data_IF_016052116689
#
_entry.id   IF_016052116689
#
_cell.length_a   1.000
_cell.length_b   1.000
_cell.length_c   1.000
_cell.angle_alpha   90.00
_cell.angle_beta   90.00
_cell.angle_gamma   90.00
#
_symmetry.space_group_name_H-M   'P 1'
#
loop_
_entity.id
_entity.type
_entity.pdbx_description
1 polymer ?
#
# COMPACT_ATOMS: atom_id res chain seq x y z
N UNK A 1 -21.08 22.89 -2.93
CA UNK A 1 -20.63 21.86 -3.42
C UNK A 1 -20.00 21.18 -2.30
N UNK A 2 -19.97 19.63 -2.53
CA UNK A 2 -19.24 18.82 -1.53
C UNK A 2 -18.10 18.77 -2.56
N UNK A 3 -17.15 19.18 -1.94
CA UNK A 3 -15.55 18.93 -2.61
C UNK A 3 -15.47 17.06 -1.67
N UNK A 4 -15.50 16.41 -2.82
CA UNK A 4 -15.33 14.82 -2.34
C UNK A 4 -13.94 14.80 -1.73
N UNK A 5 -13.94 14.06 -0.77
CA UNK A 5 -12.68 14.18 0.50
C UNK A 5 -11.47 13.24 -0.15
N UNK A 6 -10.39 13.29 -0.14
CA UNK A 6 -9.15 13.21 -0.73
C UNK A 6 -8.50 11.68 0.19
N UNK A 7 -8.71 10.45 -0.38
CA UNK A 7 -8.61 9.18 0.59
C UNK A 7 -7.28 8.99 -0.04
N UNK A 8 -6.22 7.66 0.71
CA UNK A 8 -5.52 6.87 0.58
C UNK A 8 -5.53 5.79 0.99
N UNK A 9 -5.67 4.88 0.45
CA UNK A 9 -5.69 3.50 0.71
C UNK A 9 -4.18 2.77 0.50
N UNK A 10 -3.84 2.28 1.12
CA UNK A 10 -2.42 1.56 1.47
C UNK A 10 -2.48 -0.09 0.67
N UNK A 11 -2.05 -0.38 -0.22
CA UNK A 11 -2.39 -1.36 -0.88
C UNK A 11 -1.09 -2.21 -1.30
N UNK A 12 -1.15 -3.51 -0.43
CA UNK A 12 -0.35 -4.42 -1.19
C UNK A 12 -0.72 -5.78 -1.22
N UNK A 13 -0.44 -7.02 -1.92
CA UNK A 13 -1.00 -8.31 -2.19
C UNK A 13 -1.66 -9.09 -1.40
N UNK A 14 -1.86 -8.44 -0.20
CA UNK A 14 -2.56 -9.09 0.68
C UNK A 14 -4.05 -8.78 0.91
N UNK A 15 -4.74 -9.97 1.54
CA UNK A 15 -6.48 -10.02 1.32
C UNK A 15 -7.09 -8.72 2.21
N UNK A 16 -6.14 -8.41 3.41
CA UNK A 16 -6.45 -7.20 4.06
C UNK A 16 -6.59 -6.13 3.50
N UNK A 17 -5.45 -5.50 2.25
CA UNK A 17 -5.74 -4.77 1.55
C UNK A 17 -6.76 -4.54 0.92
N UNK A 18 -7.08 -5.85 0.26
CA UNK A 18 -8.15 -5.85 -0.71
C UNK A 18 -9.56 -5.89 0.46
N UNK A 19 -9.74 -6.10 1.62
CA UNK A 19 -10.95 -5.51 2.34
C UNK A 19 -10.66 -3.92 2.80
N UNK A 20 -9.58 -3.58 2.85
CA UNK A 20 -9.58 -2.09 3.25
C UNK A 20 -10.09 -1.41 1.83
N UNK A 21 -10.13 -1.72 0.80
CA UNK A 21 -11.03 -1.17 -0.79
C UNK A 21 -12.59 -1.68 -0.58
N UNK A 22 -12.57 -2.85 -0.34
CA UNK A 22 -13.80 -3.08 -0.32
C UNK A 22 -14.56 -2.33 0.71
N UNK A 23 -14.23 -1.79 1.72
CA UNK A 23 -14.55 -1.39 2.89
C UNK A 23 -14.61 0.29 2.23
N UNK A 24 -13.95 0.46 1.50
CA UNK A 24 -13.67 2.05 0.95
C UNK A 24 -15.22 2.05 -0.28
N UNK A 25 -15.51 1.08 -1.18
CA UNK A 25 -16.49 0.62 -1.55
C UNK A 25 -17.78 0.71 -1.53
N UNK A 26 -17.75 0.34 -0.32
CA UNK A 26 -19.31 0.04 0.52
C UNK A 26 -19.87 1.20 1.28
N UNK A 27 -18.91 1.69 1.94
CA UNK A 27 -18.82 2.76 2.68
C UNK A 27 -18.43 4.47 2.67
N UNK A 28 -18.26 4.82 1.38
CA UNK A 28 -17.38 6.23 1.29
C UNK A 28 -18.33 5.79 -0.25
N UNK A 29 -18.75 7.62 -0.55
CA UNK A 29 -19.39 7.98 -2.07
C UNK A 29 -18.53 8.21 -3.06
N UNK A 30 -18.99 7.70 -3.88
CA UNK A 30 -18.45 7.54 -5.47
C UNK A 30 -17.83 9.10 -5.73
N UNK A 31 -18.00 10.38 -4.77
CA UNK A 31 -17.24 11.93 -5.53
C UNK A 31 -16.32 12.21 -4.59
N UNK A 32 -16.04 10.94 -3.48
CA UNK A 32 -14.36 11.01 -3.10
C UNK A 32 -13.40 10.72 -3.72
N UNK A 33 -12.41 11.29 -3.58
CA UNK A 33 -11.10 11.02 -5.32
C UNK A 33 -10.05 10.14 -4.15
N UNK A 34 -9.51 9.14 -4.92
CA UNK A 34 -9.29 7.87 -4.23
C UNK A 34 -7.72 7.32 -4.99
N UNK A 35 -7.08 7.39 -4.03
CA UNK A 35 -5.60 7.02 -4.25
C UNK A 35 -5.16 5.49 -3.83
N UNK A 36 -4.84 4.73 -4.48
CA UNK A 36 -4.06 3.29 -4.32
C UNK A 36 -2.72 3.14 -4.06
N UNK A 37 -2.25 3.60 -3.39
CA UNK A 37 -0.69 3.85 -3.05
C UNK A 37 -0.17 2.15 -2.38
N UNK A 38 1.17 2.14 -3.11
CA UNK A 38 1.78 0.94 -2.92
C UNK A 38 2.97 1.39 -2.78
N UNK A 39 3.91 0.70 -1.78
CA UNK A 39 5.13 0.73 -1.42
C UNK A 39 6.16 -0.12 -1.98
N UNK A 40 7.33 -0.20 -2.88
CA UNK A 40 7.67 -1.28 -3.77
C UNK A 40 9.17 -1.35 -2.42
N UNK A 41 9.24 -2.68 -2.37
CA UNK A 41 9.97 -2.89 -1.25
C UNK A 41 11.51 -3.55 -2.93
N UNK A 42 12.86 -2.78 -2.38
CA UNK A 42 13.75 -3.07 -2.77
C UNK A 42 14.62 -4.75 -2.60
N UNK A 43 13.98 -5.64 -3.57
CA UNK A 43 14.82 -6.92 -3.24
C UNK A 43 16.17 -6.87 -3.09
N UNK A 44 16.71 -6.22 -3.79
CA UNK A 44 18.15 -6.20 -3.23
C UNK A 44 18.92 -5.57 -2.16
N UNK A 45 18.44 -4.55 -1.46
CA UNK A 45 18.36 -4.02 -0.22
C UNK A 45 18.10 -5.04 1.03
N UNK A 46 17.07 -5.35 0.96
CA UNK A 46 16.37 -6.27 2.06
C UNK A 46 17.24 -7.91 2.08
N UNK A 47 17.39 -8.17 0.80
CA UNK A 47 18.77 -9.40 0.85
C UNK A 47 19.96 -8.61 1.68
N UNK A 48 20.51 -7.42 1.12
CA UNK A 48 21.79 -7.49 1.82
C UNK A 48 21.80 -7.05 3.12
N UNK A 49 20.60 -6.04 3.71
CA UNK A 49 20.23 -6.12 5.10
C UNK A 49 20.08 -7.10 6.10
N UNK A 50 20.11 -8.60 5.76
CA UNK A 50 19.76 -9.75 5.90
C UNK A 50 21.11 -10.76 6.01
N UNK A 51 21.60 -10.40 5.17
CA UNK A 51 22.85 -11.30 4.47
C UNK A 51 24.11 -10.53 3.96
N UNK A 52 24.81 -9.17 4.56
CA UNK A 52 25.93 -8.52 4.14
C UNK A 52 27.07 -9.44 3.28
N UNK A 53 26.76 -10.47 4.26
CA UNK A 53 28.34 -11.36 3.81
C UNK A 53 28.31 -12.04 2.15
N UNK A 54 26.54 -12.16 1.83
CA UNK A 54 26.51 -12.87 1.02
C UNK A 54 26.16 -11.28 -0.26
N UNK A 55 26.63 -10.36 -0.24
CA UNK A 55 26.65 -9.17 -0.90
C UNK A 55 27.06 -9.55 -2.21
N UNK A 56 28.64 -9.69 -1.93
CA UNK A 56 29.49 -9.77 -3.44
C UNK A 56 29.29 -11.42 -4.35
N UNK A 57 28.11 -12.05 -3.74
CA UNK A 57 27.64 -13.07 -4.30
C UNK A 57 26.42 -12.55 -5.66
N UNK A 58 25.78 -11.75 -4.80
CA UNK A 58 24.48 -11.55 -5.24
C UNK A 58 24.39 -10.32 -6.20
N UNK A 59 25.65 -9.28 -6.31
CA UNK A 59 26.09 -8.49 -7.10
C UNK A 59 25.91 -9.49 -8.55
N UNK A 60 26.61 -10.45 -8.21
CA UNK A 60 27.67 -11.37 -9.81
C UNK A 60 25.72 -11.64 -10.31
N UNK A 61 24.91 -11.50 -9.63
CA UNK A 61 23.45 -12.26 -10.20
C UNK A 61 22.32 -11.29 -10.36
N UNK A 62 23.01 -9.94 -10.86
CA UNK A 62 22.07 -8.88 -11.12
C UNK A 62 20.72 -9.02 -12.10
N UNK A 63 20.63 -10.19 -13.16
CA UNK A 63 19.49 -9.90 -13.66
C UNK A 63 18.82 -11.32 -12.95
N UNK A 64 19.14 -11.93 -12.17
CA UNK A 64 17.89 -12.67 -11.13
C UNK A 64 17.11 -11.62 -10.70
N UNK A 65 17.89 -11.08 -9.68
CA UNK A 65 17.19 -9.94 -8.94
C UNK A 65 16.49 -8.75 -9.63
N UNK A 66 16.63 -8.53 -10.68
CA UNK A 66 16.04 -7.77 -11.49
C UNK A 66 14.91 -8.27 -11.92
N UNK A 67 14.77 -9.57 -12.13
CA UNK A 67 13.21 -10.60 -12.19
C UNK A 67 12.69 -10.55 -11.15
N UNK A 68 13.03 -10.62 -10.09
CA UNK A 68 12.46 -10.59 -8.86
C UNK A 68 12.07 -9.28 -8.35
N UNK A 69 12.39 -8.25 -8.84
CA UNK A 69 11.93 -7.21 -8.83
C UNK A 69 10.81 -6.72 -9.80
N UNK A 70 11.04 -7.42 -10.83
CA UNK A 70 10.07 -7.36 -12.26
C UNK A 70 8.66 -7.81 -11.85
N UNK A 71 9.00 -9.07 -11.11
CA UNK A 71 7.98 -10.14 -10.66
C UNK A 71 7.24 -9.43 -9.53
N UNK A 72 7.67 -9.15 -8.34
CA UNK A 72 7.13 -7.92 -7.38
C UNK A 72 6.51 -6.91 -8.09
N UNK A 73 6.74 -6.16 -8.73
CA UNK A 73 5.97 -4.59 -9.23
C UNK A 73 4.51 -5.39 -10.07
N UNK A 74 4.94 -6.27 -10.84
CA UNK A 74 4.01 -6.92 -11.27
C UNK A 74 2.43 -7.47 -10.45
N UNK A 75 3.17 -8.12 -9.63
CA UNK A 75 2.23 -8.53 -8.71
C UNK A 75 1.48 -6.90 -7.99
N UNK A 76 2.17 -6.26 -7.52
CA UNK A 76 1.66 -5.16 -6.96
C UNK A 76 0.39 -4.09 -8.05
N UNK A 77 1.05 -4.00 -9.31
CA UNK A 77 0.21 -3.34 -10.05
C UNK A 77 -1.33 -4.57 -10.33
N UNK A 78 -1.51 -6.01 -10.76
CA UNK A 78 -2.67 -6.41 -10.52
C UNK A 78 -2.93 -6.48 -9.55
N UNK A 79 -2.51 -6.07 -8.16
CA UNK A 79 -3.50 -5.97 -6.90
C UNK A 79 -4.08 -4.62 -7.10
N UNK A 80 -3.09 -3.64 -7.55
CA UNK A 80 -3.82 -2.22 -7.81
C UNK A 80 -5.23 -2.51 -8.80
N UNK A 81 -4.94 -3.29 -9.58
CA UNK A 81 -5.82 -3.70 -11.21
C UNK A 81 -7.47 -3.79 -10.38
N UNK A 82 -7.28 -4.81 -9.31
CA UNK A 82 -8.17 -5.37 -9.10
C UNK A 82 -8.49 -4.38 -7.82
N UNK A 83 -8.19 -3.87 -7.11
CA UNK A 83 -8.49 -2.84 -6.17
C UNK A 83 -9.45 -1.92 -7.29
N UNK A 84 -9.01 -1.32 -8.16
CA UNK A 84 -9.43 -0.24 -8.89
C UNK A 84 -10.71 -0.78 -9.73
N UNK A 85 -11.11 -2.31 -10.03
CA UNK A 85 -11.63 -2.73 -10.30
C UNK A 85 -13.01 -2.39 -9.40
N UNK A 86 -12.73 -2.87 -7.98
CA UNK A 86 -13.40 -3.44 -7.30
C UNK A 86 -14.45 -1.71 -7.08
N UNK A 87 -13.63 -0.55 -6.91
CA UNK A 87 -14.01 0.62 -7.03
C UNK A 87 -14.90 0.83 -8.19
N UNK A 88 -14.57 0.79 -9.32
CA UNK A 88 -15.58 0.87 -10.56
C UNK A 88 -17.30 0.18 -10.99
N UNK A 89 -16.78 -0.87 -10.01
CA UNK A 89 -18.24 -1.66 -10.14
C UNK A 89 -18.92 -1.00 -9.02
N UNK A 90 -18.40 -0.22 -7.89
CA UNK A 90 -19.57 0.51 -6.93
C UNK A 90 -19.83 1.87 -7.41
N UNK A 91 -19.12 1.90 -8.27
CA UNK A 91 -19.63 3.27 -9.25
C UNK A 91 -18.63 4.58 -8.59
N UNK A 92 -17.76 4.13 -8.41
CA UNK A 92 -16.38 5.36 -8.41
C UNK A 92 -16.16 5.42 -10.24
N UNK A 93 -16.11 6.81 -10.35
CA UNK A 93 -15.38 7.16 -11.75
C UNK A 93 -13.82 7.12 -11.58
N UNK A 94 -13.59 6.71 -13.45
CA UNK A 94 -11.91 6.77 -12.98
C UNK A 94 -11.21 7.82 -12.86
N UNK A 95 -11.88 9.24 -13.30
CA UNK A 95 -11.05 10.14 -12.98
C UNK A 95 -10.81 10.57 -11.63
N UNK A 96 -11.91 9.91 -10.58
CA UNK A 96 -11.67 9.92 -9.29
C UNK A 96 -10.38 9.17 -8.42
N UNK A 97 -10.10 8.04 -9.36
CA UNK A 97 -9.28 6.70 -9.02
C UNK A 97 -7.93 6.64 -9.29
N UNK A 98 -6.79 7.18 -8.30
CA UNK A 98 -5.65 7.43 -8.99
C UNK A 98 -4.73 6.41 -8.28
N UNK A 99 -3.82 5.58 -9.41
CA UNK A 99 -2.87 4.68 -8.63
C UNK A 99 -1.42 5.03 -8.96
N UNK A 100 -0.72 4.75 -7.53
CA UNK A 100 0.13 5.30 -7.07
C UNK A 100 1.31 4.53 -6.80
N UNK A 101 2.54 4.25 -7.18
CA UNK A 101 3.64 3.05 -6.65
C UNK A 101 4.89 4.13 -6.25
N UNK A 102 5.91 3.95 -5.60
CA UNK A 102 7.19 4.25 -5.22
C UNK A 102 7.86 2.98 -4.59
N UNK A 103 9.26 3.52 -4.89
CA UNK A 103 10.48 2.46 -3.95
C UNK A 103 10.26 2.92 -2.98
N UNK A 104 10.36 1.94 -1.74
CA UNK A 104 10.45 2.30 -0.55
C UNK A 104 12.19 2.99 -0.22
N UNK A 105 11.41 4.61 0.63
CA UNK A 105 12.76 5.24 0.77
C UNK A 105 12.77 5.35 1.98
N UNK A 106 12.21 5.85 3.10
CA UNK A 106 12.46 5.59 4.25
C UNK A 106 11.97 4.84 5.23
N UNK A 107 10.85 3.83 5.03
CA UNK A 107 10.07 2.92 5.80
C UNK A 107 8.86 2.82 5.34
N UNK A 108 8.04 1.86 4.98
CA UNK A 108 6.80 1.51 4.34
C UNK A 108 5.58 2.38 5.12
N UNK A 109 5.80 2.36 6.06
CA UNK A 109 4.34 3.32 6.80
C UNK A 109 5.11 4.66 7.34
N UNK A 110 6.57 5.12 6.92
CA UNK A 110 6.99 6.60 6.69
C UNK A 110 6.74 7.13 5.21
N UNK A 111 6.92 6.21 4.19
CA UNK A 111 6.80 6.68 3.18
C UNK A 111 4.84 6.84 2.41
N UNK A 112 4.34 5.84 3.35
CA UNK A 112 2.61 6.38 2.95
C UNK A 112 1.97 7.23 4.04
N UNK A 113 2.63 7.76 4.73
CA UNK A 113 2.30 9.00 5.88
C UNK A 113 2.66 10.34 5.15
N UNK A 114 3.74 10.36 4.47
CA UNK A 114 4.28 11.10 3.33
C UNK A 114 3.60 11.36 2.59
N UNK A 115 3.00 10.10 1.87
CA UNK A 115 2.30 10.64 0.62
C UNK A 115 1.04 10.86 0.95
N UNK A 116 0.68 10.88 2.18
CA UNK A 116 -0.54 10.90 2.56
C UNK A 116 -0.99 12.52 2.72
N UNK A 117 0.34 13.50 2.77
CA UNK A 117 0.20 15.25 2.68
C UNK A 117 -1.27 15.50 1.33
N UNK A 118 -1.93 16.14 2.43
CA UNK A 118 -3.12 16.80 1.91
C UNK A 118 -4.60 16.05 1.39
N UNK A 119 -4.28 14.45 1.92
CA UNK A 119 -5.07 13.73 2.27
C UNK A 119 -6.19 13.76 3.34
N UNK A 120 -7.18 13.26 3.52
CA UNK A 120 -8.00 13.29 4.54
C UNK A 120 -8.06 12.56 5.33
N UNK A 121 -7.61 11.16 5.01
CA UNK A 121 -7.90 9.62 5.58
C UNK A 121 -6.98 8.72 4.80
N UNK A 122 -6.36 8.26 5.84
CA UNK A 122 -5.38 6.96 5.12
C UNK A 122 -6.53 5.65 5.46
N UNK A 123 -6.94 4.57 4.77
CA UNK A 123 -7.53 3.46 5.05
C UNK A 123 -6.30 2.55 4.82
N UNK A 124 -6.27 1.26 5.55
CA UNK A 124 -5.57 0.67 5.49
C UNK A 124 -6.13 -0.98 5.88
N UNK A 125 -5.33 -2.01 5.85
CA UNK A 125 -6.08 -3.84 6.36
C UNK A 125 -5.18 -3.50 7.66
N UNK A 126 -5.72 -4.42 8.76
CA UNK A 126 -5.43 -4.30 9.95
C UNK A 126 -3.77 -5.18 10.16
N UNK A 127 -3.49 -5.82 8.57
CA UNK A 127 -2.21 -6.34 8.56
C UNK A 127 -2.15 -6.59 7.14
N UNK A 128 -0.75 -6.48 7.04
CA UNK A 128 0.04 -7.07 5.41
C UNK A 128 0.10 -8.64 5.33
N UNK A 129 0.99 -9.11 4.53
CA UNK A 129 1.35 -10.86 4.39
C UNK A 129 1.93 -11.37 5.35
N UNK A 130 2.46 -11.16 6.25
CA UNK A 130 3.29 -11.38 7.84
C UNK A 130 2.31 -11.45 8.91
N UNK A 131 0.91 -11.58 8.65
CA UNK A 131 -0.04 -11.55 10.24
C UNK A 131 0.07 -12.69 10.63
N UNK A 132 0.35 -13.25 11.78
CA UNK A 132 0.85 -14.19 12.54
C UNK A 132 0.15 -14.54 13.84
N UNK A 133 -0.48 -13.26 14.19
CA UNK A 133 -1.68 -13.26 15.30
C UNK A 133 -3.08 -12.60 15.40
N UNK A 134 -3.99 -13.32 15.45
CA UNK A 134 -5.14 -12.56 15.43
C UNK A 134 -5.39 -11.14 16.18
N UNK A 135 -4.51 -10.58 17.40
CA UNK A 135 -4.99 -9.68 18.17
C UNK A 135 -4.24 -8.52 17.89
N UNK A 136 -3.52 -8.70 17.18
CA UNK A 136 -2.25 -7.58 16.88
C UNK A 136 -2.57 -6.81 15.56
N UNK A 137 -2.20 -5.72 15.60
CA UNK A 137 -2.13 -4.66 14.89
C UNK A 137 -0.48 -4.93 13.77
N UNK A 138 -0.86 -5.41 12.41
CA UNK A 138 0.58 -5.55 11.62
C UNK A 138 1.76 -4.15 11.82
N UNK A 139 2.97 -4.65 11.31
CA UNK A 139 4.06 -3.24 11.77
C UNK A 139 3.72 -2.42 11.39
N UNK A 140 3.07 -2.16 9.86
CA UNK A 140 3.21 -0.95 8.96
C UNK A 140 1.90 -0.45 9.77
N UNK A 141 1.12 -0.90 9.88
CA UNK A 141 -0.49 -0.33 10.60
C UNK A 141 -0.29 0.50 11.41
N UNK A 142 0.12 -0.16 12.64
CA UNK A 142 0.60 0.08 14.14
C UNK A 142 1.40 1.03 14.17
N UNK A 143 2.59 1.34 13.24
CA UNK A 143 3.63 2.36 13.09
C UNK A 143 2.67 3.87 12.42
N UNK A 144 1.90 3.38 11.05
CA UNK A 144 1.12 4.71 10.71
C UNK A 144 0.16 5.22 12.20
N UNK A 145 -0.49 3.92 12.56
CA UNK A 145 -1.45 4.55 13.62
C UNK A 145 -1.31 5.51 14.44
N UNK A 146 0.18 4.87 14.83
CA UNK A 146 0.69 6.16 16.19
C UNK A 146 1.95 7.34 15.99
N UNK A 147 1.85 7.03 14.27
CA UNK A 147 2.71 8.53 13.73
C UNK A 147 2.37 9.51 12.97
N UNK A 148 1.13 9.06 12.36
CA UNK A 148 0.28 10.07 11.54
C UNK A 148 -0.05 10.88 12.32
N UNK A 149 0.18 12.16 12.04
CA UNK A 149 -0.55 13.07 12.18
C UNK A 149 -1.45 14.24 11.81
N UNK A 150 -2.48 15.10 12.13
CA UNK A 150 -3.22 15.99 11.87
C UNK A 150 -4.17 15.24 10.31
N UNK A 151 -4.41 13.72 10.25
CA UNK A 151 -4.89 13.22 9.45
C UNK A 151 -5.64 11.82 10.30
N UNK A 152 -6.77 11.21 9.84
CA UNK A 152 -7.69 9.98 9.91
C UNK A 152 -7.18 8.72 9.89
N UNK A 153 -7.33 7.97 10.46
CA UNK A 153 -6.54 6.48 10.16
C UNK A 153 -7.74 5.72 10.19
N UNK A 154 -8.05 4.95 9.23
CA UNK A 154 -8.95 4.33 9.55
C UNK A 154 -8.73 2.50 9.29
N UNK A 155 -8.28 1.90 9.65
CA UNK A 155 -7.83 0.31 10.06
C UNK A 155 -9.51 -0.78 9.79
N UNK A 156 -9.11 -1.51 9.00
CA UNK A 156 -9.99 -2.17 7.91
C UNK A 156 -10.14 -3.41 8.58
N UNK A 157 -10.36 -4.36 9.01
CA UNK A 157 -10.03 -6.02 10.15
C UNK A 157 -10.67 -6.78 8.45
#
# INVERSE_FOLDING_TARGET
METGQKILVAIDDSENAIRAVEHVAKFFTPSNKITLFSVLQDTVTMFNMNHPELTPYFMAQQTYFGELEEKQKSIVEEAQKKAKKILLDAGFKEENITLKSQHKQKGIARDIIEAASGYNIIVMGRRGLSGIQEFLLGSVSDKVLHSAKDISVLIVN
#
